data_IF_375991379351
#
_entry.id   IF_375991379351
#
_cell.length_a   1.000
_cell.length_b   1.000
_cell.length_c   1.000
_cell.angle_alpha   90.00
_cell.angle_beta   90.00
_cell.angle_gamma   90.00
#
_symmetry.space_group_name_H-M   'P 1'
#
loop_
_entity.id
_entity.type
_entity.pdbx_description
1 polymer ?
#
# COMPACT_ATOMS: atom_id res chain seq x y z
N UNK A 1 -3.36 16.03 -7.92
CA UNK A 1 -3.50 15.54 -7.05
C UNK A 1 -1.69 14.99 -6.85
N UNK A 2 -1.27 15.21 -5.44
CA UNK A 2 0.04 14.65 -5.06
C UNK A 2 0.46 13.55 -4.28
N UNK A 3 1.34 12.62 -5.01
CA UNK A 3 1.81 10.95 -4.07
C UNK A 3 2.89 11.05 -3.35
N UNK A 4 2.32 10.36 -2.36
CA UNK A 4 3.68 10.39 -1.22
C UNK A 4 4.05 9.44 -0.51
N UNK A 5 5.26 9.18 -0.73
CA UNK A 5 5.60 7.82 0.03
C UNK A 5 7.06 7.95 0.82
N UNK A 6 7.17 7.30 1.74
CA UNK A 6 8.75 7.05 2.20
C UNK A 6 9.04 5.42 2.21
N UNK A 7 10.45 5.50 2.15
CA UNK A 7 11.46 4.15 1.48
C UNK A 7 12.80 3.92 2.11
N UNK A 8 12.82 3.04 2.66
CA UNK A 8 14.00 2.29 2.62
C UNK A 8 14.79 1.28 2.86
N UNK A 9 15.81 1.12 2.08
CA UNK A 9 16.12 -0.07 0.84
C UNK A 9 15.24 -1.21 0.28
N UNK A 10 14.54 -0.36 -0.66
CA UNK A 10 13.11 -1.06 -1.42
C UNK A 10 13.94 -0.42 -2.93
N UNK A 11 14.84 -0.92 -3.49
CA UNK A 11 14.72 -0.02 -4.97
C UNK A 11 13.96 -0.11 -5.87
N UNK A 12 13.25 -1.69 -5.65
CA UNK A 12 12.56 -2.29 -6.72
C UNK A 12 10.92 -1.66 -6.82
N UNK A 13 10.78 -1.77 -4.91
CA UNK A 13 9.68 -1.28 -5.32
C UNK A 13 9.35 0.44 -5.46
N UNK A 14 10.80 1.08 -5.07
CA UNK A 14 11.08 2.69 -5.69
C UNK A 14 10.53 2.77 -6.88
N UNK A 15 11.50 2.27 -7.88
CA UNK A 15 10.79 1.88 -9.63
C UNK A 15 9.67 1.62 -9.90
N UNK A 16 9.08 1.08 -9.40
CA UNK A 16 7.82 0.73 -9.50
C UNK A 16 6.55 1.57 -9.23
N UNK A 17 7.23 2.21 -8.20
CA UNK A 17 5.87 3.00 -7.67
C UNK A 17 6.42 4.74 -8.46
N UNK A 18 7.44 5.15 -8.59
CA UNK A 18 7.99 6.33 -9.74
C UNK A 18 7.46 5.84 -10.87
N UNK A 19 7.02 4.89 -11.52
CA UNK A 19 6.53 4.38 -13.07
C UNK A 19 5.31 4.41 -12.66
N UNK A 20 4.76 3.82 -11.86
CA UNK A 20 3.38 3.61 -11.91
C UNK A 20 2.61 4.92 -11.65
N UNK A 21 3.09 5.93 -10.56
CA UNK A 21 2.38 6.87 -10.23
C UNK A 21 2.61 8.25 -11.19
N UNK A 22 3.83 7.89 -11.92
CA UNK A 22 4.02 9.05 -12.96
C UNK A 22 3.42 8.44 -13.82
N UNK A 23 3.24 7.30 -14.56
CA UNK A 23 1.94 7.22 -15.24
C UNK A 23 0.60 7.84 -15.30
N UNK A 24 0.38 7.92 -13.60
CA UNK A 24 -1.26 8.29 -13.43
C UNK A 24 -1.39 9.70 -13.16
N UNK A 25 -0.32 10.92 -12.15
CA UNK A 25 -0.53 12.08 -12.45
C UNK A 25 0.60 12.71 -12.49
N UNK A 26 1.66 12.01 -13.11
CA UNK A 26 2.93 13.52 -13.59
C UNK A 26 3.91 13.04 -12.67
N UNK A 27 5.29 13.15 -13.17
CA UNK A 27 6.44 12.78 -11.90
C UNK A 27 6.52 13.91 -11.33
N UNK A 28 6.14 15.32 -11.40
CA UNK A 28 6.49 16.55 -11.03
C UNK A 28 5.38 16.23 -9.82
N UNK A 29 4.38 15.71 -9.47
CA UNK A 29 3.57 15.51 -8.25
C UNK A 29 3.77 13.99 -7.55
N UNK A 30 5.22 13.56 -7.90
CA UNK A 30 5.32 12.64 -6.87
C UNK A 30 6.77 13.62 -5.76
N UNK A 31 6.29 12.81 -4.55
CA UNK A 31 7.46 13.26 -3.07
C UNK A 31 8.03 11.87 -2.89
N UNK A 32 8.80 11.89 -2.33
CA UNK A 32 9.82 10.49 -2.45
C UNK A 32 10.67 10.67 -1.02
N UNK A 33 10.22 10.54 0.10
CA UNK A 33 11.39 10.76 1.25
C UNK A 33 12.40 9.18 1.28
N UNK A 34 13.52 9.04 0.88
CA UNK A 34 14.56 7.94 1.34
C UNK A 34 15.36 8.26 2.72
N UNK A 35 14.71 7.25 3.56
CA UNK A 35 14.73 7.35 5.07
C UNK A 35 16.55 6.50 4.96
N UNK A 36 17.42 7.28 4.94
CA UNK A 36 19.10 7.16 5.03
C UNK A 36 19.55 8.19 3.83
N UNK A 37 20.79 8.64 4.57
CA UNK A 37 21.30 9.75 3.36
C UNK A 37 22.56 8.89 2.64
N UNK A 38 22.67 7.43 3.10
CA UNK A 38 23.39 6.81 2.75
C UNK A 38 22.84 5.63 1.35
N UNK A 39 21.21 5.89 1.28
CA UNK A 39 20.40 5.60 -0.36
C UNK A 39 20.93 5.67 -1.25
N UNK A 40 21.05 4.64 -2.13
CA UNK A 40 21.27 5.41 -3.75
C UNK A 40 19.78 6.63 -4.05
N UNK A 41 20.39 7.34 -4.84
CA UNK A 41 19.18 7.97 -5.53
C UNK A 41 18.54 7.16 -6.64
N UNK A 42 17.32 7.04 -6.62
CA UNK A 42 16.03 5.99 -7.52
C UNK A 42 16.58 6.23 -8.77
N UNK A 43 17.07 6.01 -10.42
CA UNK A 43 16.18 6.32 -11.65
C UNK A 43 15.40 7.51 -11.77
N UNK A 44 15.15 8.32 -12.67
CA UNK A 44 14.31 9.34 -12.72
C UNK A 44 14.01 10.13 -11.16
N UNK A 45 15.21 10.47 -10.32
CA UNK A 45 15.09 11.41 -9.04
C UNK A 45 14.88 12.66 -9.78
N UNK A 46 15.54 13.13 -10.50
CA UNK A 46 15.55 14.66 -11.08
C UNK A 46 13.86 15.13 -11.56
N UNK A 47 13.54 13.90 -11.86
CA UNK A 47 11.65 14.11 -12.46
C UNK A 47 10.62 14.29 -11.58
N UNK A 48 11.12 13.80 -10.22
CA UNK A 48 10.24 13.81 -8.63
C UNK A 48 10.82 15.39 -7.98
N UNK A 49 10.30 14.81 -7.05
CA UNK A 49 10.54 15.52 -5.61
C UNK A 49 11.16 14.51 -4.72
N UNK A 50 12.36 13.97 -5.01
CA UNK A 50 13.44 13.15 -3.74
C UNK A 50 13.68 13.85 -2.63
N UNK A 51 13.86 13.11 -1.64
CA UNK A 51 14.42 13.73 -0.33
C UNK A 51 15.29 12.74 0.45
N UNK A 52 16.48 12.85 0.82
CA UNK A 52 17.23 12.13 1.44
C UNK A 52 16.79 12.66 2.58
N UNK A 53 16.60 11.88 3.61
CA UNK A 53 16.57 12.02 5.38
C UNK A 53 17.13 11.40 6.02
N UNK A 54 17.95 11.84 7.38
CA UNK A 54 18.75 10.99 7.91
C UNK A 54 18.21 9.73 9.13
N UNK A 55 18.39 8.50 8.50
CA UNK A 55 17.36 7.66 9.17
C UNK A 55 17.65 7.56 11.06
N UNK A 56 16.40 7.06 11.38
CA UNK A 56 16.72 7.40 13.15
C UNK A 56 16.04 6.09 13.34
N UNK A 57 17.38 5.01 13.80
CA UNK A 57 17.21 3.53 14.60
C UNK A 57 16.03 3.96 15.95
N UNK A 58 14.66 3.41 15.23
CA UNK A 58 13.46 3.04 16.27
C UNK A 58 12.83 1.86 16.26
N UNK A 59 12.35 1.45 17.16
CA UNK A 59 10.92 0.27 16.88
C UNK A 59 10.56 0.84 16.44
N UNK A 60 9.66 -0.42 15.46
CA UNK A 60 8.66 -0.21 14.69
C UNK A 60 7.47 0.08 14.64
N UNK A 61 6.97 0.00 15.71
CA UNK A 61 6.09 1.36 16.38
C UNK A 61 5.86 2.40 16.64
N UNK A 62 7.62 3.19 16.79
CA UNK A 62 7.75 4.42 17.02
C UNK A 62 8.00 4.85 15.76
N UNK A 63 8.94 3.84 14.71
CA UNK A 63 8.86 4.33 13.63
C UNK A 63 7.74 4.58 12.36
N UNK A 64 6.67 3.52 12.82
CA UNK A 64 5.83 3.74 12.21
C UNK A 64 4.35 5.19 12.32
N UNK A 65 4.92 5.40 13.70
CA UNK A 65 4.22 6.73 14.07
C UNK A 65 4.76 8.15 13.36
N UNK A 66 6.34 7.84 14.12
CA UNK A 66 7.56 9.08 13.35
C UNK A 66 6.78 9.40 12.27
N UNK A 67 6.81 8.36 11.10
CA UNK A 67 6.87 7.94 9.62
C UNK A 67 5.28 8.75 9.05
N UNK A 68 4.58 8.37 9.98
CA UNK A 68 2.97 8.58 9.67
C UNK A 68 2.70 10.33 10.26
N UNK A 69 3.59 10.98 11.27
CA UNK A 69 3.26 12.10 11.43
C UNK A 69 4.22 12.96 10.68
N UNK A 70 5.54 12.14 10.24
CA UNK A 70 6.58 13.01 8.90
C UNK A 70 5.45 13.79 7.97
N UNK A 71 5.24 12.22 7.32
CA UNK A 71 4.17 12.35 6.40
C UNK A 71 2.89 13.30 5.91
N UNK A 72 1.83 13.57 7.26
CA UNK A 72 0.82 14.15 7.44
C UNK A 72 1.35 15.83 7.29
N UNK A 73 2.31 16.04 8.65
CA UNK A 73 3.12 17.40 8.47
C UNK A 73 3.21 18.00 7.20
N UNK A 74 3.81 16.63 5.96
CA UNK A 74 4.41 17.59 4.58
C UNK A 74 3.23 17.69 4.11
N UNK A 75 2.26 16.50 4.13
CA UNK A 75 1.03 16.58 3.19
C UNK A 75 0.28 18.32 3.30
N UNK A 76 0.35 18.40 5.04
CA UNK A 76 -0.63 19.61 5.37
C UNK A 76 -0.39 20.63 4.25
N UNK A 77 0.99 20.81 3.85
CA UNK A 77 1.83 22.17 2.91
C UNK A 77 1.46 21.61 1.73
N UNK A 78 1.34 20.73 0.93
CA UNK A 78 0.76 19.86 -0.59
C UNK A 78 -0.61 20.88 -0.49
N UNK A 79 -1.60 20.73 0.29
CA UNK A 79 -2.98 20.96 0.54
C UNK A 79 -2.77 22.46 -0.26
N UNK A 80 -2.04 23.46 -0.03
CA UNK A 80 -1.85 24.67 -0.93
C UNK A 80 -1.46 24.73 -2.12
N UNK A 81 -1.47 23.90 -2.41
CA UNK A 81 -1.10 23.61 -4.05
C UNK A 81 -2.38 21.97 -4.54
N UNK A 82 -2.42 21.31 -3.90
CA UNK A 82 -3.14 20.22 -4.16
C UNK A 82 -4.41 20.39 -3.73
N UNK A 83 -5.38 19.81 -4.50
CA UNK A 83 -6.74 19.41 -4.05
C UNK A 83 -7.07 17.98 -3.09
N UNK A 84 -5.82 17.10 -3.41
CA UNK A 84 -5.56 15.81 -2.83
C UNK A 84 -4.74 15.78 -2.53
N UNK A 85 -4.41 14.53 -1.83
CA UNK A 85 -2.83 13.99 -1.39
C UNK A 85 -3.14 12.38 -1.02
N UNK A 86 -2.56 11.73 -1.66
CA UNK A 86 -2.30 10.29 -1.44
C UNK A 86 -0.85 9.94 -0.94
N UNK A 87 -1.83 9.15 0.45
CA UNK A 87 -0.05 9.23 1.05
C UNK A 87 0.38 6.97 1.41
N UNK A 88 0.73 6.73 1.37
CA UNK A 88 0.94 5.10 1.20
C UNK A 88 2.39 4.57 1.24
N UNK A 89 2.21 3.21 2.07
CA UNK A 89 3.52 2.52 2.06
C UNK A 89 4.31 2.41 0.63
N UNK A 90 5.69 1.92 0.38
CA UNK A 90 6.60 2.27 -0.95
C UNK A 90 6.04 0.75 -1.80
N UNK A 91 5.51 0.44 -0.55
CA UNK A 91 5.09 -1.29 -1.65
C UNK A 91 3.24 -1.49 -1.89
N UNK A 92 2.59 -0.44 -1.93
CA UNK A 92 1.71 -0.04 -2.29
C UNK A 92 0.79 0.63 -2.94
N UNK A 93 0.20 0.01 -4.49
CA UNK A 93 -0.61 0.69 -5.24
C UNK A 93 -1.68 0.94 -5.08
N UNK A 94 -2.50 1.75 -5.21
CA UNK A 94 -3.85 2.30 -5.09
C UNK A 94 -4.17 2.15 -7.12
N UNK A 95 -5.15 1.36 -6.97
CA UNK A 95 -5.96 1.02 -8.26
C UNK A 95 -7.17 1.53 -8.46
N UNK A 96 -7.78 1.80 -9.56
CA UNK A 96 -9.29 2.16 -10.09
C UNK A 96 -9.88 0.82 -10.48
N UNK A 97 -10.36 0.24 -9.93
CA UNK A 97 -11.18 -1.04 -11.15
C UNK A 97 -11.07 -0.45 -12.35
N UNK A 98 -10.29 -1.76 -13.57
CA UNK A 98 -10.30 -1.54 -14.80
C UNK A 98 -11.60 -1.56 -15.76
N UNK A 99 -13.01 -2.04 -15.04
CA UNK A 99 -14.12 -1.68 -15.25
C UNK A 99 -14.93 -0.35 -15.51
N UNK A 100 -14.23 0.76 -14.66
CA UNK A 100 -14.70 2.04 -15.00
C UNK A 100 -13.92 2.52 -16.15
N UNK A 101 -13.03 1.85 -16.49
CA UNK A 101 -12.33 2.97 -17.75
C UNK A 101 -12.22 3.94 -17.77
N UNK A 102 -11.67 4.46 -16.77
CA UNK A 102 -11.05 6.18 -16.60
C UNK A 102 -9.47 6.03 -16.01
N UNK A 103 -8.67 6.33 -16.10
CA UNK A 103 -7.71 6.73 -15.49
C UNK A 103 -7.87 6.80 -13.91
N UNK A 104 -6.66 6.31 -12.68
CA UNK A 104 -6.88 6.87 -11.62
C UNK A 104 -7.04 8.16 -11.33
N UNK A 105 -6.16 9.36 -11.80
CA UNK A 105 -6.60 10.68 -11.51
C UNK A 105 -7.72 11.41 -12.06
N UNK A 106 -8.29 11.04 -12.90
CA UNK A 106 -9.84 11.48 -13.36
C UNK A 106 -10.82 10.62 -12.23
N UNK A 107 -10.36 9.68 -11.93
CA UNK A 107 -11.77 8.91 -10.92
C UNK A 107 -11.66 9.84 -9.79
N UNK A 108 -10.69 9.71 -8.65
CA UNK A 108 -10.49 10.21 -7.75
C UNK A 108 -10.40 12.00 -7.46
N UNK A 109 -10.22 12.84 -9.37
CA UNK A 109 -10.66 14.19 -9.30
C UNK A 109 -12.41 14.40 -8.86
N UNK A 110 -12.75 13.61 -9.32
CA UNK A 110 -14.69 13.53 -9.06
C UNK A 110 -14.98 13.06 -7.79
N UNK A 111 -14.08 12.57 -6.51
CA UNK A 111 -14.29 12.03 -5.30
C UNK A 111 -14.16 12.89 -4.20
N UNK A 112 -14.16 14.49 -4.89
CA UNK A 112 -13.56 15.51 -3.44
C UNK A 112 -14.68 15.82 -2.38
N UNK A 113 -16.40 15.52 -2.55
CA UNK A 113 -17.24 15.03 -1.53
C UNK A 113 -16.87 14.59 -0.34
N UNK A 114 -15.96 13.50 -0.62
CA UNK A 114 -15.71 12.73 0.87
C UNK A 114 -13.88 13.37 0.95
N UNK A 115 -13.62 13.58 2.83
CA UNK A 115 -12.37 14.06 3.41
C UNK A 115 -11.44 13.47 3.21
N UNK A 116 -12.32 12.13 3.00
CA UNK A 116 -11.14 10.88 2.84
C UNK A 116 -11.58 9.43 2.19
N UNK A 117 -10.71 8.99 1.16
CA UNK A 117 -10.98 7.23 0.52
C UNK A 117 -10.09 6.17 1.03
N UNK A 118 -10.80 5.26 1.48
CA UNK A 118 -10.00 3.53 1.70
C UNK A 118 -10.45 2.66 0.56
N UNK A 119 -9.40 2.04 0.44
CA UNK A 119 -9.30 0.92 -0.96
C UNK A 119 -9.39 -0.25 -0.06
N UNK A 120 -10.25 -1.67 -0.85
CA UNK A 120 -9.93 -2.49 -0.36
C UNK A 120 -8.48 -3.29 -0.62
N UNK A 121 -7.93 -3.51 0.95
CA UNK A 121 -6.71 -4.32 1.01
C UNK A 121 -6.47 -5.32 -0.28
N UNK A 122 -5.66 -5.77 -0.82
CA UNK A 122 -5.15 -6.74 -1.68
C UNK A 122 -4.23 -6.94 -1.14
N UNK A 123 -3.88 -8.37 -0.01
CA UNK A 123 -2.38 -8.71 0.02
C UNK A 123 -2.01 -9.48 -1.25
N UNK A 124 -0.70 -9.03 -2.06
CA UNK A 124 -0.28 -9.92 -3.41
C UNK A 124 0.33 -10.44 -2.32
N UNK A 125 0.38 -12.26 -2.58
CA UNK A 125 1.74 -13.23 -2.23
C UNK A 125 1.88 -14.04 -3.41
N UNK A 126 3.37 -14.40 -3.54
CA UNK A 126 3.42 -15.13 -4.49
C UNK A 126 3.41 -16.41 -3.99
N UNK A 127 2.68 -17.59 -4.60
CA UNK A 127 2.53 -19.01 -4.27
C UNK A 127 4.01 -19.75 -4.76
N UNK A 128 4.72 -20.40 -3.28
CA UNK A 128 5.90 -21.02 -3.66
C UNK A 128 6.14 -21.98 -4.64
N UNK A 129 4.67 -22.90 -5.07
CA UNK A 129 5.09 -24.60 -6.02
C UNK A 129 4.43 -23.51 -7.44
N UNK A 130 3.27 -22.36 -7.39
CA UNK A 130 2.96 -22.39 -8.47
C UNK A 130 3.66 -21.24 -9.53
N UNK A 131 4.02 -20.45 -8.85
CA UNK A 131 4.33 -18.91 -8.95
C UNK A 131 6.07 -19.01 -9.34
N UNK A 132 6.58 -18.42 -10.31
CA UNK A 132 7.99 -18.28 -11.07
C UNK A 132 8.77 -17.05 -9.60
N UNK A 133 10.23 -17.03 -9.68
CA UNK A 133 10.64 -15.67 -9.20
C UNK A 133 10.16 -14.23 -9.79
N UNK A 134 10.11 -13.66 -9.29
CA UNK A 134 9.91 -12.26 -9.58
C UNK A 134 10.62 -11.77 -10.62
N UNK A 135 10.00 -10.89 -11.96
CA UNK A 135 10.63 -10.71 -12.72
C UNK A 135 10.28 -9.19 -12.68
N UNK A 136 11.27 -8.22 -12.26
CA UNK A 136 11.05 -6.94 -12.15
C UNK A 136 10.94 -6.14 -13.45
N UNK A 137 11.45 -6.49 -14.23
CA UNK A 137 11.08 -5.44 -15.46
C UNK A 137 9.65 -5.67 -16.18
N UNK A 138 8.65 -7.21 -16.15
CA UNK A 138 7.90 -7.07 -16.56
C UNK A 138 6.59 -6.41 -15.58
N UNK A 139 5.38 -6.40 -15.81
CA UNK A 139 4.19 -6.27 -15.01
C UNK A 139 3.60 -7.10 -13.54
N UNK A 140 3.93 -7.09 -12.49
CA UNK A 140 3.45 -7.54 -11.53
C UNK A 140 2.28 -8.80 -11.26
N UNK A 141 1.41 -8.07 -11.47
CA UNK A 141 0.25 -8.51 -11.57
C UNK A 141 -0.23 -9.63 -12.64
N UNK A 142 0.70 -9.73 -13.29
CA UNK A 142 0.63 -10.50 -14.44
C UNK A 142 1.21 -11.89 -14.32
N UNK A 143 2.43 -11.90 -13.28
CA UNK A 143 3.24 -12.86 -12.43
C UNK A 143 2.27 -13.10 -11.53
N UNK A 144 1.55 -12.72 -10.83
CA UNK A 144 1.12 -13.30 -9.39
C UNK A 144 -0.84 -13.46 -9.42
N UNK A 145 -0.80 -14.80 -9.45
CA UNK A 145 -2.63 -15.05 -9.04
C UNK A 145 -3.38 -14.62 -8.17
N UNK A 146 -2.62 -14.84 -7.02
CA UNK A 146 -3.37 -14.95 -5.58
C UNK A 146 -2.92 -14.02 -4.63
N UNK A 147 -4.15 -13.30 -3.74
CA UNK A 147 -3.87 -12.42 -3.07
C UNK A 147 -4.82 -12.86 -1.46
N UNK A 148 -5.06 -12.08 -0.54
CA UNK A 148 -5.67 -12.66 0.21
C UNK A 148 -6.36 -10.82 0.87
N UNK A 149 -7.17 -10.96 1.58
CA UNK A 149 -8.43 -9.83 1.19
C UNK A 149 -8.39 -9.08 2.82
N UNK A 150 -7.60 -7.73 3.26
CA UNK A 150 -6.97 -7.62 4.64
C UNK A 150 -7.58 -6.56 5.07
N UNK A 151 -8.43 -6.59 6.26
CA UNK A 151 -8.53 -5.44 6.96
C UNK A 151 -7.29 -4.50 7.31
N UNK A 152 -6.09 -5.09 7.20
CA UNK A 152 -4.81 -4.33 7.53
C UNK A 152 -4.53 -3.62 6.71
N UNK A 153 -5.15 -3.64 5.41
CA UNK A 153 -4.63 -3.04 3.59
C UNK A 153 -5.91 -2.29 3.43
N UNK A 154 -7.26 -2.45 4.04
CA UNK A 154 -7.88 -1.45 3.59
C UNK A 154 -7.84 -0.12 4.30
N UNK A 155 -6.99 0.36 3.89
CA UNK A 155 -6.54 1.97 4.55
C UNK A 155 -7.13 3.06 4.25
N UNK A 156 -7.37 4.54 4.65
CA UNK A 156 -7.91 5.77 4.33
C UNK A 156 -6.70 6.62 3.86
N UNK A 157 -6.19 5.76 2.46
CA UNK A 157 -4.83 6.14 1.76
C UNK A 157 -5.13 8.08 0.75
N UNK A 158 -6.83 8.04 0.49
CA UNK A 158 -6.47 9.01 -0.38
C UNK A 158 -7.45 10.54 0.58
N UNK A 159 -6.57 11.24 0.65
CA UNK A 159 -7.34 12.94 1.87
C UNK A 159 -7.58 13.86 0.60
N UNK A 160 -8.90 14.50 0.79
CA UNK A 160 -8.78 15.52 -0.13
C UNK A 160 -8.89 16.90 0.95
N UNK A 161 -8.31 16.90 2.03
CA UNK A 161 -8.27 18.02 3.09
C UNK A 161 -7.21 17.94 4.03
N UNK A 162 -6.41 18.42 4.46
CA UNK A 162 -5.70 18.44 5.61
C UNK A 162 -5.56 17.28 6.62
N UNK A 163 -4.85 15.99 6.86
CA UNK A 163 -5.73 15.14 7.63
C UNK A 163 -4.48 14.32 8.68
N UNK A 164 -4.68 13.96 10.00
CA UNK A 164 -3.21 13.39 10.37
C UNK A 164 -3.30 12.05 10.41
N UNK A 165 -2.75 10.92 9.62
CA UNK A 165 -2.58 9.32 9.38
C UNK A 165 -2.18 9.18 10.83
N UNK A 166 -2.60 7.92 10.66
CA UNK A 166 -1.74 7.05 11.89
C UNK A 166 -0.66 6.20 11.93
N UNK A 167 -0.08 5.66 12.65
CA UNK A 167 0.84 4.65 12.40
C UNK A 167 0.31 3.88 11.41
N UNK A 168 1.31 3.60 9.99
CA UNK A 168 1.17 2.68 9.22
C UNK A 168 0.00 2.76 8.15
N UNK A 169 -0.45 4.36 8.03
CA UNK A 169 -1.86 5.02 7.53
C UNK A 169 -2.95 3.97 7.56
N UNK A 170 -2.97 3.02 8.66
CA UNK A 170 -4.19 2.53 8.78
C UNK A 170 -5.58 3.45 9.34
N UNK A 171 -5.17 4.36 9.90
CA UNK A 171 -6.89 5.42 9.82
C UNK A 171 -6.30 6.94 9.74
N UNK A 172 -7.16 7.50 9.57
CA UNK A 172 -7.44 9.28 9.71
C UNK A 172 -7.67 9.42 11.09
N UNK A 173 -6.50 10.02 12.20
CA UNK A 173 -7.08 10.16 13.56
C UNK A 173 -8.57 11.25 13.66
N UNK A 174 -9.10 11.17 14.27
CA UNK A 174 -10.63 11.77 14.14
C UNK A 174 -11.55 12.00 13.38
N UNK A 175 -11.21 11.32 12.02
CA UNK A 175 -12.38 11.14 11.44
C UNK A 175 -12.71 9.88 10.65
N UNK A 176 -13.72 8.98 10.61
CA UNK A 176 -13.98 7.60 10.29
C UNK A 176 -13.64 7.42 8.74
N UNK A 177 -13.45 6.27 7.93
CA UNK A 177 -13.14 6.03 7.05
C UNK A 177 -14.60 5.90 5.61
N UNK A 178 -14.15 5.90 4.44
CA UNK A 178 -15.41 5.56 3.64
C UNK A 178 -14.74 4.33 2.40
N UNK A 179 -14.76 3.38 2.16
CA UNK A 179 -14.17 2.42 1.50
C UNK A 179 -14.82 2.53 -0.16
N UNK A 180 -14.19 2.96 -0.87
CA UNK A 180 -14.57 3.33 -1.98
C UNK A 180 -14.92 2.03 -2.74
N UNK A 181 -16.04 1.98 -3.62
CA UNK A 181 -16.53 0.34 -4.40
C UNK A 181 -15.60 0.08 -5.32
N UNK A 182 -14.62 1.28 -6.07
CA UNK A 182 -14.07 1.00 -7.20
C UNK A 182 -12.14 0.84 -7.09
N UNK A 183 -11.94 1.10 -5.78
CA UNK A 183 -10.61 1.34 -5.38
C UNK A 183 -9.97 0.29 -4.40
N UNK A 184 -8.82 -0.16 -5.77
CA UNK A 184 -8.18 -1.71 -4.50
C UNK A 184 -6.87 -0.85 -4.45
N UNK A 185 -6.39 -1.15 -2.90
CA UNK A 185 -5.00 -1.16 -2.25
C UNK A 185 -4.09 -2.42 -2.79
N UNK A 186 -3.48 -2.88 -3.45
CA UNK A 186 -2.67 -4.19 -4.03
C UNK A 186 -1.61 -3.61 -2.98
N UNK A 187 -1.07 -4.58 -2.05
CA UNK A 187 -0.06 -4.59 -1.55
C UNK A 187 1.24 -5.51 -1.67
N UNK A 188 1.87 -5.29 -1.67
CA UNK A 188 2.97 -6.19 -2.82
C UNK A 188 4.33 -6.60 -2.14
N UNK A 189 4.15 -6.66 -0.66
CA UNK A 189 4.97 -6.87 0.33
C UNK A 189 5.31 -8.62 0.32
N UNK A 190 5.02 -9.34 -0.15
CA UNK A 190 4.81 -10.65 0.08
C UNK A 190 4.88 -11.09 -1.60
N UNK A 191 4.96 -10.42 -2.92
CA UNK A 191 4.38 -11.07 -4.02
C UNK A 191 5.88 -11.00 -4.43
N UNK A 192 7.66 -11.33 -3.64
CA UNK A 192 8.16 -12.00 -4.45
C UNK A 192 9.13 -12.37 -2.60
N UNK A 193 8.84 -13.82 -2.80
CA UNK A 193 9.59 -14.70 -1.62
C UNK A 193 10.98 -14.38 -1.41
N UNK A 194 11.90 -14.53 -2.82
CA UNK A 194 13.48 -14.09 -2.20
C UNK A 194 13.76 -13.01 -1.30
N UNK A 195 13.08 -11.43 -1.89
CA UNK A 195 13.28 -10.23 -0.96
C UNK A 195 12.25 -10.60 0.08
N UNK A 196 11.25 -11.07 0.19
CA UNK A 196 10.82 -12.32 1.76
C UNK A 196 11.47 -12.42 2.70
N UNK A 197 12.31 -13.29 2.34
CA UNK A 197 13.15 -14.05 2.92
C UNK A 197 14.36 -13.27 3.14
N UNK A 198 14.95 -12.72 2.32
CA UNK A 198 16.34 -11.77 2.70
C UNK A 198 15.72 -10.72 3.67
N UNK A 199 14.72 -10.19 4.03
CA UNK A 199 14.32 -9.32 5.07
C UNK A 199 14.13 -10.18 6.58
N UNK A 200 13.71 -11.73 6.59
CA UNK A 200 13.30 -12.52 7.38
C UNK A 200 14.21 -12.16 7.74
N UNK A 201 15.52 -12.61 7.55
CA UNK A 201 16.99 -13.08 7.72
C UNK A 201 17.54 -11.40 8.23
N UNK A 202 17.34 -10.29 7.88
CA UNK A 202 17.76 -9.26 7.79
C UNK A 202 17.53 -8.63 9.69
N UNK A 203 19.15 -9.08 10.51
CA UNK A 203 19.49 -8.65 11.76
C UNK A 203 18.91 -7.40 12.24
N UNK A 204 19.07 -6.61 11.60
CA UNK A 204 18.68 -5.09 12.12
C UNK A 204 17.23 -4.80 11.92
N UNK A 205 16.40 -5.29 11.22
CA UNK A 205 14.57 -5.71 10.99
C UNK A 205 14.62 -6.29 12.49
N UNK A 206 15.36 -7.28 12.31
CA UNK A 206 14.91 -7.92 13.93
C UNK A 206 15.35 -7.22 15.21
N UNK A 207 15.77 -6.51 15.12
CA UNK A 207 16.56 -5.81 16.43
C UNK A 207 15.63 -4.64 16.65
N UNK A 208 15.30 -4.24 15.53
CA UNK A 208 13.90 -3.14 15.60
C UNK A 208 12.43 -3.48 15.77
N UNK A 209 12.61 -4.77 15.84
CA UNK A 209 11.27 -5.37 16.45
C UNK A 209 10.00 -5.65 15.32
N UNK A 210 10.79 -5.95 14.66
CA UNK A 210 9.70 -6.58 12.88
C UNK A 210 9.83 -8.04 12.97
N UNK A 211 10.42 -8.83 13.93
CA UNK A 211 10.28 -9.88 13.96
C UNK A 211 8.86 -10.99 14.24
N UNK A 212 7.94 -10.33 14.77
CA UNK A 212 6.48 -10.03 14.59
C UNK A 212 5.49 -9.96 13.55
N UNK A 213 6.41 -9.08 12.56
CA UNK A 213 5.77 -8.96 11.24
C UNK A 213 5.77 -10.08 10.19
N UNK A 214 7.31 -10.19 10.10
CA UNK A 214 8.31 -11.13 9.35
C UNK A 214 7.34 -12.21 9.47
N UNK A 215 7.09 -13.30 11.16
CA UNK A 215 6.55 -14.28 11.20
C UNK A 215 5.14 -14.72 10.80
N UNK A 216 4.38 -13.37 10.91
CA UNK A 216 3.06 -13.28 10.33
C UNK A 216 2.87 -13.00 8.74
N UNK A 217 4.26 -13.17 8.03
CA UNK A 217 3.89 -12.50 6.18
C UNK A 217 4.29 -14.10 5.82
N UNK A 218 5.36 -15.04 6.68
CA UNK A 218 5.91 -15.87 6.63
C UNK A 218 4.28 -16.80 6.69
N UNK A 219 3.75 -17.05 7.75
CA UNK A 219 2.58 -17.60 8.04
C UNK A 219 1.60 -17.47 6.83
N UNK A 220 1.62 -16.08 6.39
CA UNK A 220 0.48 -15.77 5.02
C UNK A 220 1.14 -16.88 3.68
N UNK A 221 2.60 -17.07 3.80
CA UNK A 221 2.88 -17.70 2.64
C UNK A 221 2.86 -19.21 2.70
N UNK A 222 2.73 -19.31 4.21
CA UNK A 222 2.10 -20.98 4.22
C UNK A 222 1.06 -21.48 4.04
N UNK A 223 -0.30 -20.34 4.57
CA UNK A 223 -1.14 -20.33 4.35
C UNK A 223 -2.08 -20.70 3.27
N UNK A 224 -1.41 -19.70 2.04
CA UNK A 224 -1.71 -19.76 0.63
C UNK A 224 -1.52 -21.00 0.05
N UNK A 225 -0.78 -22.04 0.32
CA UNK A 225 -0.74 -23.50 0.35
C UNK A 225 -2.05 -24.30 0.64
N UNK A 226 -2.64 -24.10 1.42
CA UNK A 226 -3.93 -24.76 1.88
C UNK A 226 -4.80 -24.13 2.17
N UNK A 227 -5.58 -23.26 1.15
CA UNK A 227 -6.64 -22.59 1.04
C UNK A 227 -6.75 -22.52 -0.34
N UNK A 228 -8.11 -23.03 -0.71
CA UNK A 228 -8.57 -23.05 -2.23
C UNK A 228 -8.86 -21.27 -2.31
N UNK A 229 -8.29 -20.70 -3.65
CA UNK A 229 -8.91 -19.24 -3.85
C UNK A 229 -10.02 -19.11 -4.15
N UNK A 230 -10.95 -17.95 -4.02
CA UNK A 230 -12.18 -17.43 -4.28
C UNK A 230 -11.89 -16.90 -5.44
N UNK A 231 -12.94 -16.56 -5.74
CA UNK A 231 -13.03 -15.72 -7.14
C UNK A 231 -14.11 -14.48 -6.91
N UNK A 232 -14.34 -13.44 -7.51
CA UNK A 232 -14.24 -12.09 -7.32
C UNK A 232 -15.45 -11.63 -6.47
N UNK A 233 -16.81 -12.47 -6.66
CA UNK A 233 -17.87 -12.21 -5.46
C UNK A 233 -16.80 -11.96 -3.86
N UNK A 234 -16.06 -12.69 -3.60
CA UNK A 234 -15.57 -12.52 -2.43
C UNK A 234 -14.81 -11.17 -1.98
N UNK A 235 -14.14 -10.57 -3.10
CA UNK A 235 -13.80 -9.21 -2.87
C UNK A 235 -14.87 -8.19 -2.44
N UNK A 236 -16.50 -8.05 -3.40
CA UNK A 236 -17.33 -7.73 -2.86
C UNK A 236 -18.06 -7.63 -1.36
N UNK A 237 -18.13 -9.06 -1.14
CA UNK A 237 -18.38 -9.38 0.44
C UNK A 237 -17.47 -8.98 1.40
N UNK A 238 -15.61 -9.34 1.06
CA UNK A 238 -15.16 -8.54 2.04
C UNK A 238 -15.28 -6.94 1.89
N UNK A 239 -15.15 -6.63 0.91
CA UNK A 239 -15.31 -5.36 0.60
C UNK A 239 -16.84 -4.05 1.71
N UNK A 240 -17.76 -5.12 1.40
CA UNK A 240 -19.17 -4.55 2.08
C UNK A 240 -18.97 -5.12 3.62
N UNK A 241 -18.10 -6.42 3.90
CA UNK A 241 -18.38 -6.59 5.20
C UNK A 241 -16.97 -5.40 5.61
N UNK A 242 -15.86 -4.85 5.16
CA UNK A 242 -15.44 -3.84 5.97
C UNK A 242 -15.89 -2.42 6.18
N UNK A 243 -17.11 -2.50 5.37
CA UNK A 243 -17.82 -0.79 5.10
C UNK A 243 -18.49 -0.85 6.11
N UNK A 244 -19.42 -1.95 7.19
CA UNK A 244 -20.00 -1.98 7.62
C UNK A 244 -19.72 -2.32 9.31
N UNK A 245 -18.75 -2.67 9.47
CA UNK A 245 -17.85 -3.63 10.66
C UNK A 245 -16.76 -2.83 11.25
N UNK A 246 -16.50 -1.92 12.08
CA UNK A 246 -15.93 -1.74 13.07
C UNK A 246 -15.23 -2.25 13.81
N UNK A 247 -14.12 -1.76 14.36
CA UNK A 247 -13.41 -2.52 15.59
C UNK A 247 -13.64 -1.94 16.60
N UNK A 248 -13.42 -3.03 17.66
CA UNK A 248 -14.77 -2.37 18.72
C UNK A 248 -13.95 -1.53 19.61
N UNK A 249 -12.67 -1.61 19.39
CA UNK A 249 -11.56 -1.04 20.34
C UNK A 249 -11.00 0.61 19.21
N UNK A 250 -11.36 0.45 17.97
CA UNK A 250 -11.21 1.32 17.26
C UNK A 250 -12.31 1.52 15.41
N UNK A 251 -12.90 2.92 16.03
CA UNK A 251 -14.50 2.98 15.33
C UNK A 251 -14.03 3.74 13.94
N UNK A 252 -12.81 4.02 13.88
CA UNK A 252 -12.47 4.41 12.66
C UNK A 252 -11.11 3.56 11.78
N UNK A 253 -11.49 2.29 11.98
CA UNK A 253 -10.43 0.97 11.46
C UNK A 253 -12.21 -0.13 11.07
N UNK A 254 -11.59 -0.28 10.00
CA UNK A 254 -12.55 -1.89 9.46
C UNK A 254 -11.92 -2.86 10.83
N UNK A 255 -12.99 -3.63 10.76
CA UNK A 255 -12.79 -4.82 11.56
C UNK A 255 -12.36 -6.06 10.59
N UNK A 256 -12.01 -7.16 11.71
CA UNK A 256 -11.13 -7.81 10.52
C UNK A 256 -12.15 -9.22 10.31
N UNK A 257 -12.20 -9.98 9.31
CA UNK A 257 -12.64 -11.16 9.11
C UNK A 257 -12.77 -12.07 10.09
N UNK A 258 -13.19 -13.26 10.45
CA UNK A 258 -12.49 -14.47 11.15
C UNK A 258 -11.16 -14.83 10.65
N UNK A 259 -11.17 -15.10 9.21
CA UNK A 259 -10.30 -15.81 8.26
C UNK A 259 -10.10 -14.55 7.03
N UNK A 260 -8.63 -14.40 6.57
CA UNK A 260 -8.63 -13.57 5.41
C UNK A 260 -8.80 -14.41 4.14
N UNK A 261 -9.65 -14.54 3.32
CA UNK A 261 -9.94 -15.36 2.28
C UNK A 261 -8.97 -15.04 1.08
N UNK A 262 -8.47 -16.14 1.24
CA UNK A 262 -7.90 -15.97 -0.13
C UNK A 262 -8.46 -16.12 -1.81
N UNK A 263 -7.99 -15.00 -2.59
CA UNK A 263 -8.68 -14.61 -3.84
C UNK A 263 -7.74 -14.96 -5.18
N UNK A 264 -8.06 -15.29 -5.97
CA UNK A 264 -7.60 -15.30 -7.39
C UNK A 264 -7.93 -13.63 -7.96
N UNK A 265 -6.79 -13.28 -8.12
CA UNK A 265 -6.44 -11.70 -8.79
C UNK A 265 -7.56 -11.69 -10.02
N UNK A 266 -8.27 -10.97 -10.23
CA UNK A 266 -9.23 -11.03 -11.69
C UNK A 266 -8.06 -10.38 -12.59
N UNK A 267 -8.31 -10.92 -13.87
CA UNK A 267 -7.50 -10.99 -15.47
C UNK A 267 -7.45 -9.44 -15.41
N UNK A 268 -8.53 -8.69 -15.12
CA UNK A 268 -8.24 -7.27 -15.41
C UNK A 268 -7.49 -6.53 -14.88
N UNK A 269 -7.40 -6.92 -13.53
CA UNK A 269 -5.86 -6.08 -12.79
C UNK A 269 -4.34 -6.46 -13.38
N UNK A 270 -4.69 -7.71 -14.39
CA UNK A 270 -2.82 -8.44 -15.26
C UNK A 270 -1.80 -7.50 -15.52
N UNK A 271 -2.57 -6.31 -16.33
CA UNK A 271 -1.72 -5.63 -16.93
C UNK A 271 -1.85 -4.03 -16.18
N UNK A 272 -2.46 -4.08 -15.28
CA UNK A 272 -2.26 -2.23 -14.65
C UNK A 272 -0.92 -2.06 -13.66
N UNK A 273 -0.38 -3.33 -13.53
CA UNK A 273 1.03 -2.99 -12.20
C UNK A 273 2.19 -3.78 -12.94
#
# INVERSE_FOLDING_TARGET
MAVISMARNAPHFVSKWISYYGSQFGFEHLYLFLDGLEQPLPENADRIHCFQIPHKPLSRTRGDKERAKKISTFAYTLFEKYDGVIALDIDEFLVVDPKVNITLHDYLVNQKQHPSLSALGVDVIQHPKNEKEMNWSKPILSQRSYAMLSDRYTKPIVAFQPVQWGAGFHRIKGEDFTIDPHLYLFHLGAADLVLTERKLHDQEMVKEGWKGHLKRRAKSVQQIQLLDPQGEEQMKKAQHYFSKNRKWYAWNKPAPLKMNPLVEIPERFKRVL
#
